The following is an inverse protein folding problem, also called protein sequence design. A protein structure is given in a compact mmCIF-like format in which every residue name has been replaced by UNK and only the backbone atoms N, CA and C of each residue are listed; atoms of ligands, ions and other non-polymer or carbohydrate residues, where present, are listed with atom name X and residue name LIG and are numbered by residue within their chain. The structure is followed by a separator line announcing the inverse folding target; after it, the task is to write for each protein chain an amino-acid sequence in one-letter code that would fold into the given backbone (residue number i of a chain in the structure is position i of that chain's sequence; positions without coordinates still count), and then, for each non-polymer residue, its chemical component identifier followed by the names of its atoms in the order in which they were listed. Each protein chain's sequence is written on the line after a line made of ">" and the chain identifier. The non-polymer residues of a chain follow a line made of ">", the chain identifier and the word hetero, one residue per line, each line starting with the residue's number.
data_IF_753134673930
#
_entry.id   IF_753134673930
#
_cell.length_a   1.000
_cell.length_b   1.000
_cell.length_c   1.000
_cell.angle_alpha   90.00
_cell.angle_beta   90.00
_cell.angle_gamma   90.00
#
_symmetry.space_group_name_H-M   'P 1'
#
loop_
_entity.id
_entity.type
_entity.pdbx_description
1 polymer ?
#
# COMPACT_ATOMS: atom_id res chain seq x y z
N UNK A 1 -49.61 29.72 -23.04
CA UNK A 1 -49.92 31.42 -23.15
C UNK A 1 -48.75 31.59 -23.28
N UNK A 2 -48.38 32.28 -24.80
CA UNK A 2 -47.33 33.51 -25.07
C UNK A 2 -45.59 33.18 -24.15
N UNK A 3 -44.90 33.24 -25.26
CA UNK A 3 -44.09 34.17 -26.34
C UNK A 3 -43.08 34.78 -25.85
N UNK A 4 -42.19 34.81 -26.38
CA UNK A 4 -41.51 36.25 -26.32
C UNK A 4 -39.76 35.89 -27.42
N UNK A 5 -39.53 35.87 -28.38
CA UNK A 5 -38.23 35.93 -29.08
C UNK A 5 -37.00 36.87 -29.08
N UNK A 6 -35.92 36.23 -29.74
CA UNK A 6 -34.83 37.26 -29.62
C UNK A 6 -33.41 36.97 -30.18
N UNK A 7 -33.78 37.02 -31.46
CA UNK A 7 -33.19 36.71 -32.59
C UNK A 7 -31.12 37.54 -32.79
N UNK A 8 -30.15 37.15 -33.01
CA UNK A 8 -28.98 37.76 -33.47
C UNK A 8 -27.89 37.75 -32.29
N UNK A 9 -26.63 36.78 -32.66
CA UNK A 9 -25.75 37.64 -34.08
C UNK A 9 -24.80 37.70 -33.85
N UNK A 10 -23.55 37.21 -33.98
CA UNK A 10 -22.01 37.26 -33.99
C UNK A 10 -21.19 38.20 -32.77
N UNK A 11 -20.86 36.81 -32.20
CA UNK A 11 -19.80 36.55 -31.25
C UNK A 11 -19.01 35.54 -31.58
N UNK A 12 -17.95 34.98 -31.53
CA UNK A 12 -16.97 35.47 -31.62
C UNK A 12 -15.79 35.05 -32.83
N UNK A 13 -15.55 35.69 -34.09
CA UNK A 13 -14.06 35.34 -34.46
C UNK A 13 -12.96 35.46 -34.04
N UNK A 14 -12.68 35.23 -32.69
CA UNK A 14 -11.72 35.45 -31.65
C UNK A 14 -11.52 34.38 -31.52
N UNK A 15 -11.77 32.98 -31.27
CA UNK A 15 -11.51 31.82 -30.76
C UNK A 15 -10.47 30.90 -31.87
N UNK A 16 -10.36 31.46 -33.24
CA UNK A 16 -9.44 30.90 -33.84
C UNK A 16 -7.87 31.45 -33.67
N UNK A 17 -7.59 31.91 -32.74
CA UNK A 17 -6.76 32.46 -32.64
C UNK A 17 -5.88 32.12 -30.87
N UNK A 18 -6.37 31.61 -30.40
CA UNK A 18 -5.83 30.75 -28.74
C UNK A 18 -4.85 30.00 -29.08
N UNK A 19 -3.63 30.61 -29.74
CA UNK A 19 -2.59 29.17 -29.73
C UNK A 19 -2.17 29.55 -28.37
N UNK A 20 -2.42 28.76 -27.70
CA UNK A 20 -2.54 28.50 -26.46
C UNK A 20 -1.36 27.28 -25.56
N UNK A 21 -0.06 27.65 -26.23
CA UNK A 21 1.00 26.80 -25.20
C UNK A 21 0.82 25.44 -24.91
N UNK A 22 1.30 24.39 -25.05
CA UNK A 22 1.12 23.29 -25.15
C UNK A 22 2.66 22.83 -25.36
N UNK A 23 4.09 23.59 -25.43
CA UNK A 23 4.80 22.90 -25.84
C UNK A 23 5.85 22.67 -24.16
N UNK A 24 5.46 21.85 -23.70
CA UNK A 24 6.30 21.17 -22.39
C UNK A 24 7.88 21.55 -22.46
N UNK A 25 8.30 22.53 -23.37
CA UNK A 25 10.20 22.29 -23.81
C UNK A 25 10.55 22.44 -22.25
N UNK A 26 11.40 20.90 -22.69
CA UNK A 26 12.25 19.94 -21.82
C UNK A 26 13.74 21.01 -21.81
N UNK A 27 14.02 21.80 -21.13
CA UNK A 27 14.81 22.74 -21.16
C UNK A 27 16.71 22.31 -21.14
N UNK A 28 16.59 20.84 -21.45
CA UNK A 28 17.75 20.01 -21.50
C UNK A 28 18.12 19.88 -23.35
N UNK A 29 17.03 19.89 -24.34
CA UNK A 29 17.17 19.88 -25.68
C UNK A 29 17.58 21.39 -26.54
N UNK A 30 16.99 22.34 -26.10
CA UNK A 30 17.55 23.60 -26.23
C UNK A 30 19.33 23.83 -26.90
N UNK A 31 20.01 23.73 -25.26
CA UNK A 31 20.91 23.56 -25.64
C UNK A 31 21.70 23.01 -26.46
N UNK A 32 21.61 21.72 -26.86
CA UNK A 32 22.69 20.63 -27.58
C UNK A 32 22.35 21.39 -29.27
N UNK A 33 20.99 21.72 -29.27
CA UNK A 33 20.47 22.52 -30.66
C UNK A 33 20.86 23.44 -31.08
N UNK A 34 21.18 24.62 -30.09
CA UNK A 34 21.44 25.57 -30.33
C UNK A 34 23.41 25.82 -30.67
N UNK A 35 23.95 24.69 -29.74
CA UNK A 35 25.40 24.47 -29.73
C UNK A 35 25.67 23.47 -30.80
N UNK A 36 24.92 23.09 -31.47
CA UNK A 36 24.97 21.83 -32.89
C UNK A 36 25.31 22.96 -34.27
N UNK A 37 24.37 24.07 -33.87
CA UNK A 37 23.70 25.10 -35.11
C UNK A 37 25.01 25.98 -34.99
N UNK A 38 25.97 26.38 -34.00
CA UNK A 38 26.85 27.10 -33.93
C UNK A 38 28.27 26.76 -34.51
N UNK A 39 28.53 24.93 -34.06
CA UNK A 39 29.48 24.26 -34.36
C UNK A 39 29.26 24.15 -35.92
N UNK A 40 28.32 24.06 -36.66
CA UNK A 40 28.15 23.99 -38.23
C UNK A 40 28.21 25.38 -38.47
N UNK A 41 27.80 26.37 -37.98
CA UNK A 41 28.21 27.96 -38.37
C UNK A 41 29.58 28.31 -38.69
N UNK A 42 30.19 27.71 -37.71
CA UNK A 42 31.91 27.62 -37.54
C UNK A 42 32.58 27.12 -38.55
N UNK A 43 32.16 25.38 -38.95
CA UNK A 43 32.73 24.70 -39.65
C UNK A 43 32.26 25.29 -41.30
N UNK A 44 31.21 26.14 -41.81
CA UNK A 44 30.77 26.37 -42.99
C UNK A 44 31.74 28.12 -43.09
N UNK A 45 32.49 28.14 -42.00
CA UNK A 45 33.39 29.67 -41.78
C UNK A 45 35.08 29.25 -41.63
N UNK A 46 35.18 28.08 -41.58
CA UNK A 46 36.29 28.18 -41.30
C UNK A 46 37.35 27.78 -42.76
N UNK A 47 38.89 28.60 -42.71
CA UNK A 47 39.82 28.49 -43.91
C UNK A 47 40.25 26.79 -44.39
N UNK A 48 39.82 26.75 -45.05
CA UNK A 48 40.47 24.89 -45.31
C UNK A 48 42.01 24.90 -45.46
N UNK A 49 42.60 25.50 -45.85
CA UNK A 49 44.07 25.42 -45.46
C UNK A 49 44.88 25.49 -43.43
N UNK A 50 43.83 25.91 -42.81
CA UNK A 50 44.42 25.50 -40.87
C UNK A 50 43.03 25.54 -40.34
N UNK A 51 42.81 24.15 -40.29
CA UNK A 51 41.33 23.60 -39.38
C UNK A 51 42.11 23.41 -37.91
N UNK A 52 41.33 24.47 -37.16
CA UNK A 52 41.43 24.28 -36.00
C UNK A 52 40.87 23.18 -35.10
N UNK A 53 41.41 22.07 -34.37
CA UNK A 53 41.01 20.71 -33.95
C UNK A 53 40.29 21.02 -32.61
N UNK A 54 38.69 20.84 -32.96
CA UNK A 54 37.90 20.97 -31.98
C UNK A 54 37.42 19.52 -31.39
N UNK A 55 38.92 18.86 -30.71
CA UNK A 55 38.41 17.43 -30.05
C UNK A 55 38.25 17.87 -28.85
N UNK A 56 37.72 18.67 -27.94
CA UNK A 56 37.99 19.48 -26.83
C UNK A 56 36.50 19.31 -26.52
N UNK A 57 35.82 19.68 -27.31
CA UNK A 57 34.11 19.94 -27.65
C UNK A 57 33.40 19.14 -27.96
N UNK A 58 34.12 17.92 -28.31
CA UNK A 58 33.45 16.52 -28.71
C UNK A 58 33.51 15.63 -27.73
N UNK A 59 34.30 16.08 -26.34
CA UNK A 59 34.41 15.36 -25.09
C UNK A 59 33.37 16.06 -24.08
N UNK A 60 33.27 17.79 -24.19
CA UNK A 60 32.22 17.85 -23.63
C UNK A 60 30.85 17.51 -23.58
N UNK A 61 30.72 17.21 -25.32
CA UNK A 61 29.61 16.87 -26.23
C UNK A 61 29.15 15.60 -25.26
N UNK A 62 30.06 14.68 -25.37
CA UNK A 62 30.28 13.17 -24.88
C UNK A 62 29.39 13.27 -23.46
N UNK A 63 30.25 13.94 -22.57
CA UNK A 63 29.61 14.43 -21.41
C UNK A 63 28.19 14.74 -20.81
N UNK A 64 27.90 15.59 -22.07
CA UNK A 64 26.38 16.13 -21.45
C UNK A 64 25.49 14.99 -22.07
N UNK A 65 26.12 14.19 -23.08
CA UNK A 65 25.17 13.10 -23.53
C UNK A 65 25.17 11.87 -22.54
N UNK A 66 26.35 11.69 -21.77
CA UNK A 66 26.44 10.72 -20.51
C UNK A 66 25.54 11.57 -19.56
N UNK A 67 25.50 12.83 -19.02
CA UNK A 67 24.66 13.26 -18.00
C UNK A 67 23.26 12.90 -18.71
N UNK A 68 22.65 13.25 -19.77
CA UNK A 68 21.47 12.79 -20.48
C UNK A 68 21.22 11.24 -20.78
N UNK A 69 21.88 10.49 -20.43
CA UNK A 69 22.17 8.94 -20.11
C UNK A 69 21.57 9.05 -19.01
N UNK A 70 22.41 9.60 -18.13
CA UNK A 70 22.21 8.98 -16.74
C UNK A 70 20.31 10.05 -16.04
N UNK A 71 19.97 10.54 -16.66
CA UNK A 71 18.79 11.44 -16.23
C UNK A 71 18.18 10.49 -16.95
N UNK A 72 18.10 9.85 -17.99
CA UNK A 72 17.28 9.38 -18.95
C UNK A 72 16.90 7.98 -18.29
N UNK A 73 17.76 7.31 -17.81
CA UNK A 73 17.84 5.60 -17.18
C UNK A 73 17.59 6.25 -15.64
N UNK A 74 17.67 7.29 -14.88
CA UNK A 74 17.30 7.99 -13.26
C UNK A 74 15.32 7.98 -14.05
N UNK A 75 14.68 8.30 -14.87
CA UNK A 75 13.29 8.57 -15.12
C UNK A 75 12.90 7.17 -15.51
N UNK A 76 13.46 6.36 -16.22
CA UNK A 76 13.41 5.08 -16.56
C UNK A 76 12.83 4.26 -15.27
N UNK A 77 14.26 4.31 -14.06
CA UNK A 77 14.14 3.53 -13.00
C UNK A 77 12.51 4.13 -11.75
N UNK A 78 12.77 5.65 -11.91
CA UNK A 78 11.21 6.35 -11.26
C UNK A 78 9.83 5.31 -11.81
N UNK A 79 10.28 5.28 -12.92
CA UNK A 79 8.47 4.58 -13.96
C UNK A 79 8.62 3.10 -13.79
N UNK A 80 9.36 2.40 -13.29
CA UNK A 80 9.63 1.06 -13.15
C UNK A 80 9.39 0.89 -11.67
N UNK A 81 9.47 1.70 -11.23
CA UNK A 81 9.46 1.69 -9.39
C UNK A 81 8.04 1.71 -9.27
N UNK A 82 7.02 3.27 -10.27
CA UNK A 82 5.62 3.43 -9.71
C UNK A 82 5.00 2.57 -10.85
N UNK A 83 5.36 1.68 -11.82
CA UNK A 83 4.90 0.74 -11.95
C UNK A 83 4.88 -0.70 -11.31
N UNK A 84 5.99 -0.78 -10.60
CA UNK A 84 5.80 -1.88 -9.47
C UNK A 84 4.95 -2.05 -8.01
N UNK A 85 4.92 -0.18 -7.42
CA UNK A 85 3.89 0.01 -7.04
C UNK A 85 2.84 0.05 -7.02
N UNK A 86 2.06 0.43 -8.58
CA UNK A 86 0.56 -0.24 -8.74
C UNK A 86 0.69 -1.63 -8.83
N UNK A 87 0.94 -2.22 -9.01
CA UNK A 87 0.93 -3.89 -9.60
C UNK A 87 0.69 -4.49 -8.02
N UNK A 88 1.55 -4.11 -6.86
CA UNK A 88 1.86 -3.93 -5.89
C UNK A 88 0.25 -4.13 -4.77
N UNK A 89 -0.14 -2.75 -5.35
CA UNK A 89 -1.02 -2.07 -4.83
C UNK A 89 -3.26 -3.21 -5.48
N UNK A 90 -2.63 -3.23 -6.78
CA UNK A 90 -3.77 -4.13 -7.66
C UNK A 90 -3.59 -5.42 -7.05
N UNK A 91 -2.98 -5.80 -6.46
CA UNK A 91 -2.90 -7.40 -5.39
C UNK A 91 -3.53 -7.33 -4.32
N UNK A 92 -3.01 -6.30 -3.73
CA UNK A 92 -3.82 -5.40 -2.32
C UNK A 92 -4.88 -5.25 -2.36
N UNK A 93 -5.47 -5.05 -3.81
CA UNK A 93 -7.05 -4.00 -3.46
C UNK A 93 -7.87 -5.70 -3.74
N UNK A 94 -7.05 -6.95 -4.25
CA UNK A 94 -8.08 -7.72 -4.07
C UNK A 94 -7.99 -8.46 -3.07
N UNK A 95 -7.54 -8.50 -1.81
CA UNK A 95 -7.78 -8.70 -0.42
C UNK A 95 -9.02 -7.54 0.30
N UNK A 96 -9.34 -6.56 -0.20
CA UNK A 96 -10.43 -5.90 0.38
C UNK A 96 -11.46 -6.58 0.22
N UNK A 97 -12.43 -6.65 1.05
CA UNK A 97 -13.56 -7.86 1.27
C UNK A 97 -13.04 -8.91 1.60
N UNK A 98 -11.92 -9.04 1.98
CA UNK A 98 -11.92 -10.75 2.15
C UNK A 98 -11.12 -10.63 4.05
N UNK A 99 -11.26 -11.99 4.38
CA UNK A 99 -10.84 -12.23 5.60
C UNK A 99 -9.34 -12.77 6.03
N UNK A 100 -8.82 -12.35 6.67
CA UNK A 100 -7.12 -12.15 6.70
C UNK A 100 -6.51 -12.60 7.98
N UNK A 101 -6.02 -13.67 8.64
CA UNK A 101 -5.22 -13.77 9.41
C UNK A 101 -3.74 -13.11 9.86
N UNK A 102 -4.24 -12.66 11.47
CA UNK A 102 -3.16 -11.15 12.15
C UNK A 102 -3.08 -11.69 13.31
N UNK A 103 -1.79 -11.40 13.68
CA UNK A 103 -1.18 -11.39 15.16
C UNK A 103 -1.81 -10.18 15.89
N UNK A 104 -3.05 -10.92 16.26
CA UNK A 104 -3.85 -9.59 17.05
C UNK A 104 -4.38 -10.08 18.67
N UNK A 105 -4.91 -9.32 19.60
CA UNK A 105 -5.94 -10.02 20.37
C UNK A 105 -7.13 -9.54 20.29
N UNK A 106 -7.67 -8.55 19.03
CA UNK A 106 -8.72 -8.08 19.06
C UNK A 106 -9.24 -8.32 17.60
N UNK A 107 -10.77 -8.81 17.79
CA UNK A 107 -11.30 -9.38 16.16
C UNK A 107 -13.25 -8.48 16.39
N UNK A 108 -13.32 -8.05 15.13
CA UNK A 108 -14.81 -8.04 15.43
C UNK A 108 -15.49 -9.24 15.03
N UNK A 109 -16.66 -9.43 16.02
CA UNK A 109 -17.33 -10.33 15.95
C UNK A 109 -18.59 -10.85 14.97
N UNK A 110 -19.38 -11.37 14.55
CA UNK A 110 -20.31 -11.70 14.24
C UNK A 110 -20.72 -13.25 15.01
N UNK A 111 -21.46 -13.07 16.32
CA UNK A 111 -21.88 -14.02 17.55
C UNK A 111 -22.70 -14.60 17.17
N UNK A 112 -23.26 -14.37 15.62
CA UNK A 112 -24.71 -15.49 14.94
C UNK A 112 -23.82 -16.82 14.54
N UNK A 113 -22.74 -16.50 13.92
CA UNK A 113 -21.90 -17.56 13.65
C UNK A 113 -20.69 -18.37 14.13
N UNK A 114 -20.09 -19.13 14.79
CA UNK A 114 -19.47 -19.65 15.61
C UNK A 114 -17.56 -19.10 15.37
N UNK A 115 -17.27 -18.20 16.27
CA UNK A 115 -16.01 -17.43 15.67
C UNK A 115 -14.51 -18.85 15.85
N UNK A 116 -13.74 -19.15 14.49
CA UNK A 116 -13.05 -19.93 14.77
C UNK A 116 -11.72 -19.06 14.68
N UNK A 117 -10.46 -19.54 15.17
CA UNK A 117 -9.23 -18.88 15.57
C UNK A 117 -7.97 -19.59 16.29
N UNK A 118 -7.35 -19.52 16.11
CA UNK A 118 -5.36 -20.14 16.42
C UNK A 118 -5.22 -19.03 17.42
N UNK A 119 -3.95 -19.86 18.03
CA UNK A 119 -3.57 -19.22 19.03
C UNK A 119 -1.65 -20.12 18.96
N UNK A 120 -0.56 -19.43 19.06
CA UNK A 120 0.34 -19.85 18.64
C UNK A 120 1.46 -20.33 20.52
N UNK A 121 1.97 -21.70 20.57
CA UNK A 121 1.97 -22.14 21.88
C UNK A 121 3.05 -22.81 21.97
N UNK A 122 4.24 -21.92 22.64
CA UNK A 122 5.91 -22.00 21.99
C UNK A 122 5.93 -24.01 22.66
N UNK A 123 5.36 -24.50 23.81
CA UNK A 123 6.05 -25.45 24.32
C UNK A 123 4.67 -25.82 25.00
N UNK A 124 4.20 -28.03 25.09
CA UNK A 124 3.46 -28.31 25.67
C UNK A 124 2.95 -27.46 27.34
N UNK A 125 1.79 -27.78 27.16
CA UNK A 125 1.35 -27.15 28.46
C UNK A 125 -0.08 -27.56 29.09
N UNK A 126 -0.35 -28.27 30.14
CA UNK A 126 -1.33 -28.79 30.73
C UNK A 126 -2.62 -28.18 31.02
N UNK A 127 -2.41 -26.68 31.14
CA UNK A 127 -3.33 -25.46 31.16
C UNK A 127 -3.00 -24.69 29.83
N UNK A 128 -4.25 -24.54 29.07
CA UNK A 128 -4.33 -23.55 28.05
C UNK A 128 -5.86 -23.24 28.14
N UNK A 129 -6.10 -21.84 28.08
CA UNK A 129 -7.39 -21.09 27.86
C UNK A 129 -7.34 -19.86 27.58
N UNK A 130 -8.50 -19.39 27.05
CA UNK A 130 -8.64 -17.81 25.99
C UNK A 130 -9.74 -17.01 27.12
N UNK A 131 -9.40 -16.07 27.58
CA UNK A 131 -10.49 -15.23 27.90
C UNK A 131 -10.89 -14.26 27.36
N UNK A 132 -12.51 -14.52 26.84
CA UNK A 132 -12.78 -13.55 26.14
C UNK A 132 -13.60 -12.28 26.71
N UNK A 133 -13.37 -11.14 26.62
CA UNK A 133 -13.79 -9.28 26.92
C UNK A 133 -14.40 -8.75 25.78
N UNK A 134 -15.36 -8.03 26.28
CA UNK A 134 -15.95 -7.42 25.27
C UNK A 134 -15.73 -5.74 25.54
N UNK A 135 -15.30 -4.66 24.46
CA UNK A 135 -15.42 -3.07 24.30
C UNK A 135 -14.84 -2.69 25.52
N UNK A 136 -15.68 -3.33 26.43
CA UNK A 136 -15.63 -2.43 27.57
C UNK A 136 -14.63 -2.89 28.50
N UNK A 137 -13.80 -4.08 28.35
CA UNK A 137 -12.74 -5.12 29.44
C UNK A 137 -13.33 -5.54 30.14
N UNK A 138 -14.61 -5.49 30.34
CA UNK A 138 -15.25 -7.15 31.18
C UNK A 138 -15.50 -8.44 30.50
N UNK A 139 -15.10 -9.09 31.30
CA UNK A 139 -15.16 -10.67 30.97
C UNK A 139 -16.46 -11.43 30.55
N UNK A 140 -16.51 -11.75 29.28
CA UNK A 140 -17.37 -12.45 28.70
C UNK A 140 -17.97 -13.85 28.65
N UNK A 141 -16.66 -14.39 28.53
CA UNK A 141 -16.59 -16.20 28.79
C UNK A 141 -14.70 -16.21 28.82
N UNK A 142 -14.90 -17.43 29.24
CA UNK A 142 -13.37 -18.95 29.05
C UNK A 142 -13.84 -19.27 28.19
N UNK A 143 -12.48 -19.85 27.42
CA UNK A 143 -12.99 -20.93 26.69
C UNK A 143 -11.14 -21.96 27.21
N UNK A 144 -11.77 -23.13 28.05
CA UNK A 144 -10.83 -23.43 28.62
C UNK A 144 -10.56 -25.21 27.95
N UNK A 145 -9.22 -24.89 27.31
CA UNK A 145 -8.64 -25.98 26.18
C UNK A 145 -7.71 -26.78 27.02
N UNK A 146 -7.45 -27.05 28.25
CA UNK A 146 -6.59 -27.95 28.81
C UNK A 146 -5.38 -28.22 28.20
N UNK A 147 -4.91 -29.30 28.44
CA UNK A 147 -3.65 -29.40 28.17
C UNK A 147 -3.88 -29.51 26.37
N UNK A 148 -1.98 -29.39 25.97
CA UNK A 148 -1.98 -29.02 24.60
C UNK A 148 -0.92 -28.80 24.08
N UNK A 149 -0.59 -29.45 23.15
CA UNK A 149 1.00 -29.62 22.10
C UNK A 149 1.54 -28.73 22.25
N UNK A 150 2.81 -27.97 21.71
CA UNK A 150 3.56 -26.88 21.26
C UNK A 150 3.34 -26.83 19.94
N UNK A 151 3.12 -26.08 19.35
CA UNK A 151 2.51 -25.14 17.95
C UNK A 151 1.07 -24.21 17.64
N UNK A 152 0.55 -24.46 16.29
CA UNK A 152 -1.05 -23.84 16.57
C UNK A 152 -1.50 -24.62 17.17
N UNK A 153 -2.32 -23.98 18.07
CA UNK A 153 -3.91 -24.46 18.63
C UNK A 153 -4.62 -23.93 18.11
N UNK A 154 -5.83 -24.47 17.26
CA UNK A 154 -7.22 -23.68 17.03
C UNK A 154 -8.31 -23.65 18.12
N UNK A 155 -8.66 -22.31 18.48
CA UNK A 155 -10.21 -22.29 19.34
C UNK A 155 -11.28 -21.86 18.73
N UNK A 156 -12.39 -22.43 19.44
CA UNK A 156 -13.56 -21.83 18.74
C UNK A 156 -14.46 -21.17 20.00
N UNK A 157 -15.00 -19.63 19.57
CA UNK A 157 -16.23 -19.16 20.34
C UNK A 157 -17.31 -19.31 19.71
N UNK A 158 -18.61 -19.91 20.34
CA UNK A 158 -19.84 -19.80 20.02
C UNK A 158 -20.83 -18.24 20.42
N UNK A 159 -20.20 -17.01 20.21
CA UNK A 159 -20.22 -15.51 20.70
C UNK A 159 -21.62 -15.55 21.49
N UNK A 160 -20.98 -16.63 23.03
CA UNK A 160 -22.08 -17.04 23.98
C UNK A 160 -20.90 -16.31 25.33
N UNK A 161 -21.84 -16.09 26.47
CA UNK A 161 -21.11 -15.47 27.79
C UNK A 161 -20.83 -16.81 28.55
N UNK A 162 -20.72 -16.77 29.51
CA UNK A 162 -20.58 -17.94 30.48
C UNK A 162 -21.45 -18.37 31.23
N UNK A 163 -23.16 -17.48 30.99
CA UNK A 163 -24.34 -17.70 31.37
C UNK A 163 -24.87 -18.66 30.26
N UNK A 164 -24.30 -18.92 29.24
CA UNK A 164 -25.09 -19.56 28.14
C UNK A 164 -25.61 -18.29 27.24
N UNK A 165 -26.02 -17.35 27.09
CA UNK A 165 -26.65 -16.29 26.78
C UNK A 165 -26.05 -16.12 25.63
N UNK A 166 -26.55 -15.41 24.27
CA UNK A 166 -25.86 -14.88 23.17
C UNK A 166 -25.26 -13.15 23.43
N UNK A 167 -24.26 -13.02 23.01
CA UNK A 167 -23.69 -11.67 23.60
C UNK A 167 -24.06 -10.78 22.33
N UNK A 168 -23.95 -9.41 22.27
CA UNK A 168 -24.15 -8.29 20.60
C UNK A 168 -23.27 -8.68 19.79
N UNK A 169 -23.20 -8.89 18.14
CA UNK A 169 -22.47 -8.24 17.93
C UNK A 169 -21.36 -7.08 17.97
N UNK A 170 -20.10 -7.41 17.97
CA UNK A 170 -19.22 -6.13 17.88
C UNK A 170 -17.77 -6.48 18.39
N UNK A 171 -16.69 -5.86 18.79
CA UNK A 171 -15.70 -5.96 18.84
C UNK A 171 -15.10 -6.68 20.08
N UNK A 172 -14.53 -7.42 20.14
CA UNK A 172 -14.29 -8.67 21.44
C UNK A 172 -12.58 -8.71 21.55
N UNK A 173 -12.21 -8.62 22.96
CA UNK A 173 -11.03 -9.05 22.91
C UNK A 173 -10.67 -10.74 23.41
N UNK A 174 -9.97 -11.15 22.58
CA UNK A 174 -8.84 -12.32 23.09
C UNK A 174 -7.70 -12.58 23.99
N UNK A 175 -7.65 -12.64 24.89
CA UNK A 175 -6.17 -13.04 25.50
C UNK A 175 -6.37 -14.86 26.11
N UNK A 176 -4.95 -15.09 25.29
CA UNK A 176 -4.58 -16.44 25.07
C UNK A 176 -3.52 -16.38 26.47
N UNK A 177 -3.77 -17.78 27.16
CA UNK A 177 -2.68 -17.98 28.01
C UNK A 177 -2.53 -19.36 28.08
N UNK A 178 -1.59 -19.94 28.45
CA UNK A 178 -0.94 -20.91 29.15
C UNK A 178 -0.18 -21.25 30.31
N UNK A 179 -0.21 -21.76 31.18
CA UNK A 179 0.88 -22.27 31.93
C UNK A 179 1.96 -22.88 31.72
N UNK A 180 3.29 -22.94 31.47
CA UNK A 180 4.74 -23.43 31.33
C UNK A 180 5.90 -22.96 32.43
N UNK A 181 6.62 -23.40 32.98
CA UNK A 181 7.34 -23.09 34.14
C UNK A 181 6.91 -22.74 35.26
N UNK A 182 5.70 -23.11 35.47
CA UNK A 182 5.02 -22.85 36.70
C UNK A 182 5.01 -21.56 36.62
N UNK A 183 4.50 -21.01 35.76
CA UNK A 183 4.19 -19.79 35.63
C UNK A 183 2.91 -19.39 34.16
N UNK A 184 1.69 -18.70 34.56
CA UNK A 184 0.84 -18.24 33.48
C UNK A 184 1.37 -17.24 32.54
N UNK A 185 2.01 -17.44 31.64
CA UNK A 185 2.24 -16.61 30.45
C UNK A 185 1.19 -16.31 29.60
N UNK A 186 1.05 -14.80 28.76
CA UNK A 186 0.01 -14.42 27.42
C UNK A 186 0.79 -15.45 26.58
N UNK A 187 -0.14 -15.76 25.58
CA UNK A 187 0.11 -16.47 23.90
C UNK A 187 -0.23 -15.88 23.14
N UNK A 188 0.48 -15.53 21.93
CA UNK A 188 -0.08 -14.62 20.40
C UNK A 188 -1.37 -15.15 19.68
N UNK A 189 -2.13 -14.60 19.54
CA UNK A 189 -3.74 -15.36 18.66
C UNK A 189 -3.33 -14.73 17.35
N UNK A 190 -4.04 -15.49 16.64
CA UNK A 190 -3.90 -15.52 15.35
C UNK A 190 -5.59 -15.54 14.98
N UNK A 191 -5.91 -14.36 14.63
CA UNK A 191 -7.74 -13.69 14.52
C UNK A 191 -7.83 -13.11 12.66
N UNK A 192 -8.98 -13.64 12.54
CA UNK A 192 -9.32 -13.03 11.57
C UNK A 192 -10.11 -11.96 11.37
N UNK A 193 -9.55 -10.99 10.39
CA UNK A 193 -10.34 -9.73 10.26
C UNK A 193 -10.05 -9.57 8.87
N UNK A 194 -11.48 -8.81 9.15
CA UNK A 194 -11.77 -8.58 7.53
C UNK A 194 -11.10 -7.31 7.11
N UNK A 195 -10.48 -6.95 5.89
CA UNK A 195 -9.98 -5.76 5.07
C UNK A 195 -10.93 -5.07 4.63
N UNK A 196 -11.05 -3.78 4.88
CA UNK A 196 -12.02 -2.57 4.60
C UNK A 196 -11.15 -2.00 3.66
N UNK A 197 -10.14 -1.75 3.56
CA UNK A 197 -9.27 -0.94 2.41
C UNK A 197 -7.91 -1.02 2.84
N UNK A 198 -7.02 -0.44 1.72
CA UNK A 198 -5.66 -0.68 1.51
C UNK A 198 -5.01 0.94 1.67
N UNK A 199 -3.94 1.30 2.20
CA UNK A 199 -3.33 2.19 1.75
C UNK A 199 -1.48 1.96 1.39
N UNK A 200 -1.69 2.79 0.61
CA UNK A 200 0.01 2.51 -0.15
C UNK A 200 0.68 3.08 0.31
N UNK A 201 2.35 2.42 0.96
CA UNK A 201 3.21 3.03 1.30
C UNK A 201 3.49 4.36 0.45
N UNK A 202 3.89 5.74 1.26
CA UNK A 202 4.54 6.39 0.21
C UNK A 202 6.19 6.35 0.21
N UNK A 203 7.25 7.13 -0.98
CA UNK A 203 8.19 7.00 -1.27
C UNK A 203 9.01 5.30 -0.71
N UNK A 204 8.34 4.29 -1.05
CA UNK A 204 8.80 2.82 -0.68
C UNK A 204 8.13 2.46 0.72
N UNK A 205 7.22 3.30 1.60
CA UNK A 205 6.67 2.54 2.87
C UNK A 205 5.98 1.52 2.22
N UNK A 206 5.74 0.64 3.42
CA UNK A 206 5.26 -0.71 3.08
C UNK A 206 3.47 -0.30 3.17
N UNK A 207 2.94 -1.41 2.08
CA UNK A 207 1.35 -1.61 1.97
C UNK A 207 0.75 -1.69 3.45
N UNK A 208 -0.10 -1.11 3.76
CA UNK A 208 -0.69 -1.20 4.80
C UNK A 208 -2.34 -1.36 4.38
N UNK A 209 -2.80 -2.63 5.30
CA UNK A 209 -4.46 -3.25 5.41
C UNK A 209 -5.20 -2.54 6.90
N UNK A 210 -5.99 -1.69 5.75
CA UNK A 210 -6.81 -1.50 7.24
C UNK A 210 -8.26 -2.46 8.02
N UNK A 211 -8.01 -2.66 8.86
CA UNK A 211 -8.89 -3.86 8.84
C UNK A 211 -10.33 -3.47 9.96
N UNK A 212 -10.84 -3.83 9.86
CA UNK A 212 -11.71 -4.15 10.82
C UNK A 212 -11.62 -3.75 12.23
N UNK A 213 -12.19 -2.56 12.75
CA UNK A 213 -12.06 -3.12 14.54
C UNK A 213 -10.85 -3.38 14.99
N UNK A 214 -9.51 -3.41 13.81
CA UNK A 214 -7.82 -3.60 14.71
C UNK A 214 -7.29 -2.57 14.20
N UNK A 215 -7.87 -1.62 13.11
CA UNK A 215 -6.93 -0.45 12.34
C UNK A 215 -5.88 -0.57 11.30
N UNK A 216 -4.60 -0.36 10.92
CA UNK A 216 -3.58 -0.14 9.76
C UNK A 216 -3.17 -1.09 10.92
N UNK A 217 -2.22 -2.52 9.97
CA UNK A 217 -1.23 -3.39 10.26
C UNK A 217 -0.79 -3.54 8.72
N UNK A 218 0.86 -3.92 8.71
CA UNK A 218 1.32 -3.61 7.52
C UNK A 218 1.27 -5.65 6.95
N UNK A 219 1.55 -5.34 5.69
CA UNK A 219 0.83 -6.51 4.74
C UNK A 219 1.83 -7.85 5.21
N UNK A 220 3.29 -7.55 5.66
CA UNK A 220 4.06 -8.32 6.07
C UNK A 220 3.80 -9.09 7.34
N UNK A 221 2.76 -8.74 8.59
CA UNK A 221 2.35 -8.91 9.97
C UNK A 221 1.21 -9.64 9.30
N UNK A 222 0.32 -9.75 7.86
CA UNK A 222 -0.63 -11.10 7.82
C UNK A 222 -0.13 -12.57 7.54
N UNK A 223 -0.78 -13.25 8.22
CA UNK A 223 0.08 -15.01 8.37
C UNK A 223 -0.54 -15.75 6.86
N UNK A 224 -2.28 -14.96 6.68
CA UNK A 224 -2.84 -16.07 5.89
C UNK A 224 -3.51 -15.07 5.33
N UNK A 225 -3.66 -15.31 3.85
CA UNK A 225 -5.03 -14.74 2.99
C UNK A 225 -6.16 -15.49 3.16
N UNK A 226 -7.31 -15.54 3.66
CA UNK A 226 -8.02 -16.53 3.58
C UNK A 226 -9.09 -16.21 2.33
N UNK A 227 -9.65 -17.56 2.44
CA UNK A 227 -9.93 -17.89 1.00
C UNK A 227 -11.55 -17.55 0.92
#
# INVERSE_FOLDING_TARGET
>A
MSTTSGVGGTSSILEQYQFGDDREVKGNDLGKNEFLELLVAQMNNQNPLEPQENGEFIGQLAQFSTVEGVEKLNSSMETILSGYQSSQALQASSLVGRKVIVPTDKAVVDTSETFKASLVLPVSSSNVFVNVYDDAGAVVNRINMGQQEAGSVSFMWDGKDASGNIVPPGTYRFEAQATYEGETKGLYTLLPANVDSVTLGQNGGELMLNLAGIGSIGLSQVQVIGQ
#
